data_IF_906175154406
#
_entry.id   IF_906175154406
#
_cell.length_a   1.000
_cell.length_b   1.000
_cell.length_c   1.000
_cell.angle_alpha   90.00
_cell.angle_beta   90.00
_cell.angle_gamma   90.00
#
_symmetry.space_group_name_H-M   'P 1'
#
loop_
_entity.id
_entity.type
_entity.pdbx_description
1 polymer ?
#
# COMPACT_ATOMS: atom_id res chain seq x y z
N UNK A 1 -8.40 12.19 -4.99
CA UNK A 1 -8.09 10.87 -5.61
C UNK A 1 -8.11 9.78 -4.54
N UNK A 2 -9.32 9.48 -4.02
CA UNK A 2 -9.50 8.56 -2.88
C UNK A 2 -8.43 8.81 -1.81
N UNK A 3 -7.95 7.74 -1.18
CA UNK A 3 -6.86 7.80 -0.20
C UNK A 3 -7.15 8.75 0.97
N UNK A 4 -6.16 8.85 1.86
CA UNK A 4 -6.17 9.80 2.98
C UNK A 4 -7.18 9.43 4.08
N UNK A 5 -8.31 8.84 3.70
CA UNK A 5 -9.31 8.43 4.68
C UNK A 5 -9.04 7.01 5.17
N UNK A 6 -8.97 6.06 4.24
CA UNK A 6 -8.77 4.65 4.58
C UNK A 6 -7.34 4.40 5.06
N UNK A 7 -6.48 5.42 5.02
CA UNK A 7 -5.07 5.25 5.35
C UNK A 7 -4.86 4.92 6.84
N UNK A 8 -5.83 5.28 7.68
CA UNK A 8 -5.74 4.98 9.11
C UNK A 8 -6.17 3.54 9.37
N UNK A 9 -6.92 2.98 8.43
CA UNK A 9 -7.34 1.60 8.51
C UNK A 9 -6.14 0.68 8.31
N UNK A 10 -5.03 1.26 7.87
CA UNK A 10 -3.78 0.54 7.69
C UNK A 10 -3.29 -0.02 9.02
N UNK A 11 -3.72 0.63 10.10
CA UNK A 11 -3.35 0.22 11.45
C UNK A 11 -3.71 -1.26 11.66
N UNK A 12 -4.94 -1.62 11.35
CA UNK A 12 -5.41 -2.98 11.54
C UNK A 12 -5.05 -3.86 10.35
N UNK A 13 -4.80 -3.21 9.21
CA UNK A 13 -4.41 -3.93 8.01
C UNK A 13 -3.06 -4.61 8.19
N UNK A 14 -2.12 -3.92 8.82
CA UNK A 14 -0.81 -4.49 9.08
C UNK A 14 -0.91 -5.57 10.16
N UNK A 15 -1.97 -5.48 10.95
CA UNK A 15 -2.22 -6.43 12.01
C UNK A 15 -2.70 -7.77 11.44
N UNK A 16 -3.74 -7.73 10.61
CA UNK A 16 -4.37 -8.95 10.10
C UNK A 16 -3.91 -9.29 8.69
N UNK A 17 -3.90 -8.29 7.81
CA UNK A 17 -3.70 -8.54 6.38
C UNK A 17 -2.22 -8.83 6.07
N UNK A 18 -1.35 -8.70 7.05
CA UNK A 18 0.06 -9.09 6.87
C UNK A 18 0.18 -10.58 6.51
N UNK A 19 -0.92 -11.30 6.64
CA UNK A 19 -0.98 -12.70 6.24
C UNK A 19 -0.76 -12.84 4.73
N UNK A 20 -1.10 -11.80 3.96
CA UNK A 20 -0.89 -11.85 2.53
C UNK A 20 -2.15 -12.16 1.77
N UNK A 21 -3.28 -11.81 2.37
CA UNK A 21 -4.59 -12.06 1.79
C UNK A 21 -4.75 -11.33 0.46
N UNK A 22 -5.47 -11.96 -0.47
CA UNK A 22 -5.78 -11.31 -1.74
C UNK A 22 -7.01 -10.42 -1.57
N UNK A 23 -7.51 -10.36 -0.35
CA UNK A 23 -8.48 -9.34 0.03
C UNK A 23 -7.71 -8.15 0.62
N UNK A 24 -6.60 -7.84 -0.03
CA UNK A 24 -5.70 -6.77 0.41
C UNK A 24 -6.45 -5.42 0.48
N UNK A 25 -6.59 -4.88 1.69
CA UNK A 25 -7.38 -3.66 1.90
C UNK A 25 -6.58 -2.39 1.64
N UNK A 26 -5.97 -2.25 0.47
CA UNK A 26 -5.22 -1.04 0.15
C UNK A 26 -5.94 -0.23 -0.92
N UNK A 27 -6.89 0.61 -0.48
CA UNK A 27 -7.70 1.44 -1.37
C UNK A 27 -8.40 0.60 -2.44
N UNK A 28 -8.82 1.26 -3.50
CA UNK A 28 -9.63 0.60 -4.51
C UNK A 28 -8.95 0.60 -5.87
N UNK A 29 -8.99 -0.56 -6.54
CA UNK A 29 -8.49 -0.72 -7.91
C UNK A 29 -6.96 -0.62 -7.96
N UNK A 30 -6.38 -0.98 -9.10
CA UNK A 30 -4.93 -0.96 -9.27
C UNK A 30 -4.48 0.37 -9.88
N UNK A 31 -3.54 1.02 -9.21
CA UNK A 31 -2.94 2.22 -9.76
C UNK A 31 -1.58 1.91 -10.35
N UNK A 32 -0.86 1.02 -9.69
CA UNK A 32 0.38 0.52 -10.23
C UNK A 32 0.17 -0.79 -10.95
N UNK A 33 1.17 -1.25 -11.67
CA UNK A 33 1.06 -2.47 -12.47
C UNK A 33 0.53 -3.64 -11.62
N UNK A 34 1.07 -3.79 -10.43
CA UNK A 34 0.59 -4.79 -9.49
C UNK A 34 -0.09 -4.14 -8.30
N UNK A 35 -0.78 -3.03 -8.55
CA UNK A 35 -1.58 -2.29 -7.55
C UNK A 35 -0.72 -1.75 -6.40
N UNK A 36 0.58 -2.00 -6.46
CA UNK A 36 1.44 -1.74 -5.33
C UNK A 36 1.68 -0.25 -5.16
N UNK A 37 1.08 0.53 -6.03
CA UNK A 37 1.21 1.99 -5.97
C UNK A 37 0.50 2.56 -4.74
N UNK A 38 -0.55 1.88 -4.30
CA UNK A 38 -1.49 2.39 -3.30
C UNK A 38 -0.87 2.65 -1.91
N UNK A 39 0.35 2.20 -1.66
CA UNK A 39 0.93 2.37 -0.32
C UNK A 39 1.53 3.76 -0.11
N UNK A 40 1.94 4.40 -1.18
CA UNK A 40 2.60 5.70 -1.05
C UNK A 40 1.61 6.83 -0.90
N UNK A 41 0.34 6.48 -0.76
CA UNK A 41 -0.74 7.45 -0.72
C UNK A 41 -0.71 8.29 0.56
N UNK A 42 -0.16 7.72 1.62
CA UNK A 42 -0.19 8.36 2.92
C UNK A 42 1.03 9.23 3.17
N UNK A 43 2.22 8.66 3.08
CA UNK A 43 3.43 9.39 3.45
C UNK A 43 4.03 10.13 2.24
N UNK A 44 3.61 9.72 1.05
CA UNK A 44 4.04 10.30 -0.25
C UNK A 44 5.38 11.05 -0.18
N UNK A 45 6.45 10.33 0.13
CA UNK A 45 7.79 10.89 0.09
C UNK A 45 8.42 10.59 -1.27
N UNK A 46 9.16 11.57 -1.80
CA UNK A 46 9.72 11.49 -3.15
C UNK A 46 10.73 10.34 -3.26
N UNK A 47 11.43 10.05 -2.18
CA UNK A 47 12.38 8.95 -2.17
C UNK A 47 11.68 7.60 -2.40
N UNK A 48 10.38 7.54 -2.11
CA UNK A 48 9.61 6.33 -2.34
C UNK A 48 9.23 6.23 -3.82
N UNK A 49 9.18 7.38 -4.46
CA UNK A 49 8.83 7.48 -5.88
C UNK A 49 9.83 6.69 -6.74
N UNK A 50 10.98 6.38 -6.17
CA UNK A 50 11.99 5.59 -6.85
C UNK A 50 11.47 4.18 -7.18
N UNK A 51 10.51 3.68 -6.40
CA UNK A 51 10.01 2.32 -6.61
C UNK A 51 9.05 2.23 -7.81
N UNK A 52 7.92 2.95 -7.79
CA UNK A 52 6.99 2.94 -8.94
C UNK A 52 6.50 4.35 -9.26
N UNK A 53 7.12 5.34 -8.63
CA UNK A 53 6.66 6.72 -8.72
C UNK A 53 5.27 6.84 -8.11
N UNK A 54 5.13 6.35 -6.88
CA UNK A 54 3.84 6.39 -6.22
C UNK A 54 3.85 5.72 -4.86
N UNK A 55 4.41 4.52 -4.77
CA UNK A 55 4.35 3.76 -3.51
C UNK A 55 5.59 4.00 -2.66
N UNK A 56 5.65 3.26 -1.56
CA UNK A 56 6.80 3.24 -0.68
C UNK A 56 8.04 2.70 -1.39
N UNK A 57 9.20 3.11 -0.89
CA UNK A 57 10.46 2.53 -1.28
C UNK A 57 10.81 1.40 -0.29
N UNK A 58 9.87 1.16 0.64
CA UNK A 58 9.98 0.12 1.67
C UNK A 58 10.94 0.50 2.79
N UNK A 59 11.21 1.80 2.94
CA UNK A 59 12.08 2.27 3.99
C UNK A 59 11.32 2.70 5.25
N UNK A 60 10.06 3.15 5.07
CA UNK A 60 9.35 3.82 6.16
C UNK A 60 7.86 3.46 6.25
N UNK A 61 7.32 2.87 5.19
CA UNK A 61 5.89 2.60 5.12
C UNK A 61 5.46 1.36 5.91
N UNK A 62 6.41 0.65 6.52
CA UNK A 62 6.10 -0.62 7.22
C UNK A 62 4.92 -0.46 8.18
N UNK A 63 4.96 0.58 9.01
CA UNK A 63 3.86 0.84 9.96
C UNK A 63 2.59 1.25 9.24
N UNK A 64 2.69 1.38 7.92
CA UNK A 64 1.56 1.76 7.10
C UNK A 64 1.33 0.71 6.01
N UNK A 65 1.68 -0.53 6.32
CA UNK A 65 1.27 -1.71 5.55
C UNK A 65 1.91 -1.77 4.17
N UNK A 66 3.22 -1.86 4.12
CA UNK A 66 3.89 -1.81 2.84
C UNK A 66 4.23 -3.22 2.35
N UNK A 67 4.60 -4.07 3.28
CA UNK A 67 5.06 -5.43 2.98
C UNK A 67 3.89 -6.39 2.82
N UNK A 68 2.69 -5.87 2.99
CA UNK A 68 1.49 -6.65 2.76
C UNK A 68 1.32 -6.88 1.27
N UNK A 69 1.35 -5.77 0.52
CA UNK A 69 1.23 -5.82 -0.91
C UNK A 69 2.57 -6.17 -1.53
N UNK A 70 3.55 -5.28 -1.29
CA UNK A 70 4.90 -5.33 -1.89
C UNK A 70 5.02 -6.20 -3.16
N UNK A 71 4.13 -5.96 -4.13
CA UNK A 71 4.16 -6.64 -5.43
C UNK A 71 3.86 -8.14 -5.33
N UNK A 72 3.39 -8.58 -4.17
CA UNK A 72 3.00 -9.97 -3.98
C UNK A 72 1.51 -10.15 -4.23
N UNK A 73 0.74 -9.11 -3.95
CA UNK A 73 -0.69 -9.15 -4.21
C UNK A 73 -1.03 -8.35 -5.45
N UNK A 74 -2.05 -8.81 -6.17
CA UNK A 74 -2.45 -8.20 -7.43
C UNK A 74 -3.98 -8.04 -7.44
N UNK A 75 -4.56 -7.80 -6.28
CA UNK A 75 -6.01 -7.79 -6.17
C UNK A 75 -6.56 -6.37 -6.10
N UNK A 76 -7.30 -5.95 -7.14
CA UNK A 76 -8.02 -4.69 -7.14
C UNK A 76 -9.39 -4.86 -6.49
N UNK A 77 -10.17 -3.78 -6.47
CA UNK A 77 -11.46 -3.81 -5.82
C UNK A 77 -12.49 -3.11 -6.68
#
# INVERSE_FOLDING_TARGET
MMTEDQKFKYLTKIEELEAGCFSDWTKEDITGDLKYLKKGIIEESIELIRAVNGLTYSEELHDFTQEIIEELDISPL
#
